data_IF_225639561459
#
_entry.id   IF_225639561459
#
_cell.length_a   1.000
_cell.length_b   1.000
_cell.length_c   1.000
_cell.angle_alpha   90.00
_cell.angle_beta   90.00
_cell.angle_gamma   90.00
#
_symmetry.space_group_name_H-M   'P 1'
#
loop_
_entity.id
_entity.type
_entity.pdbx_description
1 polymer ?
#
# COMPACT_ATOMS: atom_id res chain seq x y z
N UNK A 1 -24.73 34.56 -36.56
CA UNK A 1 -23.96 33.24 -37.28
C UNK A 1 -22.25 33.34 -36.49
N UNK A 2 -22.23 33.75 -35.04
CA UNK A 2 -20.79 33.97 -34.30
C UNK A 2 -20.89 33.22 -32.97
N UNK A 3 -22.38 32.93 -32.07
CA UNK A 3 -22.59 32.78 -31.14
C UNK A 3 -22.60 31.20 -30.77
N UNK A 4 -22.90 30.75 -31.91
CA UNK A 4 -23.28 29.00 -31.43
C UNK A 4 -21.62 28.40 -31.71
N UNK A 5 -20.78 28.95 -32.30
CA UNK A 5 -19.01 28.95 -32.01
C UNK A 5 -19.16 28.45 -30.60
N UNK A 6 -19.13 29.84 -29.60
CA UNK A 6 -18.70 29.83 -28.26
C UNK A 6 -19.66 28.81 -27.44
N UNK A 7 -20.72 28.34 -27.96
CA UNK A 7 -21.12 27.30 -27.15
C UNK A 7 -20.68 25.56 -27.15
N UNK A 8 -20.24 25.84 -28.50
CA UNK A 8 -19.49 24.13 -28.91
C UNK A 8 -18.33 24.35 -28.71
N UNK A 9 -17.69 25.43 -27.91
CA UNK A 9 -16.04 25.29 -27.56
C UNK A 9 -16.32 25.34 -25.97
N UNK A 10 -17.46 26.19 -25.13
CA UNK A 10 -17.54 25.78 -24.33
C UNK A 10 -17.78 24.51 -23.53
N UNK A 11 -18.41 23.72 -24.21
CA UNK A 11 -19.38 22.51 -24.17
C UNK A 11 -17.86 21.13 -24.60
N UNK A 12 -17.31 21.69 -25.48
CA UNK A 12 -15.75 20.11 -25.30
C UNK A 12 -15.15 20.44 -24.06
N UNK A 13 -14.69 22.08 -23.74
CA UNK A 13 -13.89 22.34 -22.18
C UNK A 13 -13.83 21.76 -21.17
N UNK A 14 -15.46 21.26 -21.04
CA UNK A 14 -15.93 20.87 -19.73
C UNK A 14 -16.04 19.27 -20.06
N UNK A 15 -15.90 18.99 -20.99
CA UNK A 15 -15.68 17.08 -21.05
C UNK A 15 -14.39 16.87 -20.64
N UNK A 16 -13.24 17.96 -21.08
CA UNK A 16 -11.89 17.27 -20.88
C UNK A 16 -10.76 17.35 -19.39
N UNK A 17 -12.02 18.10 -18.44
CA UNK A 17 -11.74 18.49 -17.46
C UNK A 17 -11.50 16.78 -16.14
N UNK A 18 -12.46 15.76 -16.64
CA UNK A 18 -12.43 14.29 -16.12
C UNK A 18 -11.56 13.30 -16.00
N UNK A 19 -9.95 13.87 -16.43
CA UNK A 19 -9.49 13.08 -16.04
C UNK A 19 -8.79 12.94 -14.53
N UNK A 20 -9.78 12.17 -13.71
CA UNK A 20 -9.43 12.03 -12.05
C UNK A 20 -7.75 11.27 -12.34
N UNK A 21 -6.92 11.29 -12.28
CA UNK A 21 -5.85 11.05 -10.93
C UNK A 21 -6.14 9.99 -10.30
N UNK A 22 -6.20 8.44 -10.44
CA UNK A 22 -6.45 7.97 -9.21
C UNK A 22 -5.48 7.88 -8.28
N UNK A 23 -5.59 7.95 -6.82
CA UNK A 23 -4.54 8.33 -6.36
C UNK A 23 -3.71 6.94 -6.35
N UNK A 24 -2.54 6.76 -6.74
CA UNK A 24 -1.44 6.12 -6.97
C UNK A 24 -1.38 5.57 -5.04
N UNK A 25 -1.53 4.31 -5.12
CA UNK A 25 -1.57 3.46 -3.96
C UNK A 25 0.32 2.83 -3.75
N UNK A 26 0.69 3.83 -2.93
CA UNK A 26 2.21 3.84 -2.49
C UNK A 26 2.54 2.76 -1.15
N UNK A 27 2.52 1.22 -1.91
CA UNK A 27 3.18 0.22 -1.53
C UNK A 27 4.19 0.12 -0.47
N UNK A 28 5.14 0.85 -0.76
CA UNK A 28 6.98 1.13 -0.41
C UNK A 28 6.73 1.65 1.34
N UNK A 29 5.92 2.46 1.27
CA UNK A 29 5.30 2.84 2.73
C UNK A 29 4.86 1.78 3.36
N UNK A 30 4.21 1.23 3.48
CA UNK A 30 3.76 -0.58 3.85
C UNK A 30 4.98 -0.98 4.06
N UNK A 31 6.14 -1.81 2.98
CA UNK A 31 7.19 -2.32 3.36
C UNK A 31 7.98 -1.38 4.32
N UNK A 32 8.56 -0.15 4.42
CA UNK A 32 9.22 0.42 5.12
C UNK A 32 8.58 -0.07 6.92
N UNK A 33 7.24 0.90 6.92
CA UNK A 33 6.54 0.08 7.98
C UNK A 33 6.62 -1.04 8.59
N UNK A 34 6.79 -2.05 7.71
CA UNK A 34 6.81 -3.81 8.37
C UNK A 34 7.99 -3.90 8.91
N UNK A 35 9.42 -3.20 7.66
CA UNK A 35 10.39 -4.08 8.35
C UNK A 35 10.83 -2.63 9.45
N UNK A 36 10.36 -1.76 9.98
CA UNK A 36 10.87 -0.95 11.06
C UNK A 36 9.64 -2.02 12.52
N UNK A 37 8.71 -2.80 11.63
CA UNK A 37 7.80 -3.74 12.76
C UNK A 37 8.71 -4.90 13.10
N UNK A 38 9.43 -5.33 11.85
CA UNK A 38 10.82 -6.54 12.13
C UNK A 38 11.65 -6.32 12.65
N UNK A 39 12.52 -5.19 12.67
CA UNK A 39 13.73 -4.29 13.59
C UNK A 39 13.16 -4.62 15.31
N UNK A 40 12.18 -4.39 15.77
CA UNK A 40 11.78 -4.23 16.96
C UNK A 40 11.10 -5.73 17.55
N UNK A 41 10.82 -6.64 16.87
CA UNK A 41 10.95 -7.98 17.41
C UNK A 41 11.93 -8.68 17.91
N UNK A 42 11.94 -9.18 19.04
CA UNK A 42 13.29 -9.52 19.93
C UNK A 42 12.95 -11.36 20.02
N UNK A 43 11.82 -11.55 19.68
CA UNK A 43 11.80 -13.06 19.52
C UNK A 43 10.95 -13.67 18.87
N UNK A 44 11.36 -14.61 17.60
CA UNK A 44 10.66 -15.11 16.28
C UNK A 44 10.71 -16.65 16.51
N UNK A 45 10.63 -17.31 17.54
CA UNK A 45 10.89 -19.13 17.64
C UNK A 45 10.89 -19.24 16.90
N UNK A 46 9.68 -19.66 15.41
CA UNK A 46 9.71 -20.22 14.25
C UNK A 46 10.42 -20.14 12.95
N UNK A 47 10.90 -18.68 13.34
CA UNK A 47 11.98 -17.67 12.07
C UNK A 47 10.31 -17.55 11.32
N UNK A 48 9.82 -17.03 11.17
CA UNK A 48 8.55 -16.54 10.26
C UNK A 48 8.72 -15.57 9.63
N UNK A 49 8.75 -14.58 10.54
CA UNK A 49 9.00 -12.92 9.82
C UNK A 49 11.14 -12.53 9.80
N UNK A 50 11.57 -13.22 10.31
CA UNK A 50 13.47 -12.96 10.47
C UNK A 50 14.28 -13.27 9.13
N UNK A 51 13.46 -14.37 8.69
CA UNK A 51 14.21 -15.05 7.26
C UNK A 51 12.96 -14.61 6.13
N UNK A 52 11.94 -14.18 6.13
CA UNK A 52 10.70 -14.27 4.90
C UNK A 52 10.53 -12.69 4.66
N UNK A 53 10.54 -11.75 5.87
CA UNK A 53 10.36 -10.31 4.75
C UNK A 53 11.17 -9.88 4.64
N UNK A 54 11.65 -9.03 3.54
CA UNK A 54 12.80 -8.97 2.86
C UNK A 54 12.76 -7.64 1.54
N UNK A 55 14.04 -6.75 1.80
CA UNK A 55 13.98 -6.03 0.97
C UNK A 55 13.36 -6.40 -0.66
N UNK A 56 13.91 -7.31 -0.49
CA UNK A 56 14.20 -7.93 -2.54
C UNK A 56 12.97 -8.49 -2.82
N UNK A 57 11.77 -9.06 -1.53
CA UNK A 57 10.48 -9.46 -2.37
C UNK A 57 9.73 -8.69 -2.40
N UNK A 58 8.54 -8.98 -3.00
CA UNK A 58 7.13 -8.42 -2.93
C UNK A 58 6.49 -7.89 -1.67
N UNK A 59 6.15 -7.09 -1.25
CA UNK A 59 4.99 -7.38 0.37
C UNK A 59 4.24 -8.07 0.40
N UNK A 60 3.54 -8.12 -0.67
CA UNK A 60 2.31 -9.39 -0.52
C UNK A 60 2.86 -10.64 -0.77
N UNK A 61 3.79 -11.11 -0.42
CA UNK A 61 4.34 -12.29 -0.65
C UNK A 61 4.63 -12.76 0.65
N UNK A 62 4.69 -11.86 1.67
CA UNK A 62 5.42 -12.12 2.70
C UNK A 62 4.37 -13.15 3.69
N UNK A 63 4.88 -13.87 4.54
CA UNK A 63 4.24 -14.54 5.47
C UNK A 63 3.72 -13.70 6.99
N UNK A 64 2.07 -13.68 6.55
CA UNK A 64 1.40 -13.16 7.53
C UNK A 64 1.23 -11.86 6.98
N UNK A 65 1.28 -11.33 5.86
CA UNK A 65 0.90 -10.07 4.88
C UNK A 65 -0.46 -10.46 4.04
N UNK A 66 -1.53 -9.89 4.12
CA UNK A 66 -2.27 -9.78 3.10
C UNK A 66 -3.00 -8.33 2.28
N UNK A 67 -2.62 -8.19 1.24
CA UNK A 67 -2.86 -7.41 0.35
C UNK A 67 -4.29 -7.05 -0.44
N UNK A 68 -4.53 -5.87 -0.46
CA UNK A 68 -5.83 -5.37 -0.95
C UNK A 68 -5.70 -5.74 -2.66
N UNK A 69 -6.83 -6.65 -3.11
CA UNK A 69 -6.80 -6.70 -4.25
C UNK A 69 -6.87 -5.73 -5.39
N UNK A 70 -7.38 -4.53 -5.01
CA UNK A 70 -7.82 -3.13 -6.35
C UNK A 70 -6.40 -2.20 -6.14
N UNK A 71 -6.25 -2.15 -4.87
CA UNK A 71 -5.33 -0.83 -4.39
C UNK A 71 -3.51 -1.77 -3.99
N UNK A 72 -3.41 -3.09 -4.22
CA UNK A 72 -1.66 -3.74 -4.13
C UNK A 72 -1.49 -2.83 -2.63
N UNK A 73 -2.09 -2.42 -1.44
CA UNK A 73 -2.00 -2.08 0.11
C UNK A 73 -1.95 -3.08 1.10
N UNK A 74 -1.14 -3.29 2.11
CA UNK A 74 -1.45 -4.04 3.17
C UNK A 74 -2.87 -3.58 3.87
N UNK A 75 -3.47 -4.60 3.74
CA UNK A 75 -5.05 -5.00 4.76
C UNK A 75 -5.12 -5.57 5.65
N UNK A 76 -4.13 -6.35 5.92
CA UNK A 76 -4.07 -7.35 6.99
C UNK A 76 -2.87 -7.71 7.56
N UNK A 77 -2.35 -8.16 8.78
CA UNK A 77 -1.27 -8.45 9.32
C UNK A 77 -1.93 -10.04 10.06
N UNK A 78 -1.92 -10.96 9.47
CA UNK A 78 -2.07 -12.48 10.76
C UNK A 78 -1.07 -12.73 10.91
N UNK A 79 -0.20 -12.23 12.15
CA UNK A 79 0.79 -12.88 13.36
C UNK A 79 0.08 -14.05 14.18
N UNK A 80 -1.23 -14.35 14.22
CA UNK A 80 -1.63 -15.30 15.29
C UNK A 80 -0.26 -16.87 15.22
N UNK A 81 -0.70 -17.38 16.59
CA UNK A 81 0.12 -18.16 16.81
C UNK A 81 2.25 -18.05 16.37
N UNK A 82 2.59 -16.92 16.10
CA UNK A 82 3.83 -17.17 15.24
C UNK A 82 4.72 -16.86 16.84
N UNK A 83 4.40 -17.11 18.17
CA UNK A 83 5.34 -16.63 19.19
C UNK A 83 5.87 -15.17 19.39
N UNK A 84 5.52 -14.60 18.65
CA UNK A 84 6.19 -13.29 18.36
C UNK A 84 6.62 -12.59 19.77
N UNK A 85 7.31 -11.89 20.33
CA UNK A 85 7.92 -11.01 21.67
C UNK A 85 8.66 -9.83 20.79
N UNK A 86 8.15 -8.66 21.34
CA UNK A 86 8.77 -7.42 21.01
C UNK A 86 8.05 -5.88 21.15
N UNK A 87 8.54 -4.76 20.62
CA UNK A 87 7.94 -3.42 21.11
C UNK A 87 7.12 -3.19 19.76
N UNK A 88 5.78 -2.95 20.03
CA UNK A 88 4.83 -2.30 19.20
C UNK A 88 5.36 -0.47 19.20
N UNK A 89 6.37 0.29 18.91
CA UNK A 89 6.28 1.29 19.07
C UNK A 89 5.88 2.27 17.69
N UNK A 90 5.10 3.21 17.86
CA UNK A 90 4.76 4.29 16.68
C UNK A 90 5.72 5.68 16.77
N UNK A 91 6.52 5.33 15.35
CA UNK A 91 7.44 7.06 15.18
C UNK A 91 6.29 7.77 14.67
#
# INVERSE_FOLDING_TARGET
MKSTWFFLVYSCCMAVSCLTAAPQTNITTDKYALLALKARITSDPHNLILTNWSITTPVCNWVGVACGKHHHRVTALNLSYFGLEGTILHS
#
